data_IF_794572940876
#
_entry.id   IF_794572940876
#
_cell.length_a   1.000
_cell.length_b   1.000
_cell.length_c   1.000
_cell.angle_alpha   90.00
_cell.angle_beta   90.00
_cell.angle_gamma   90.00
#
_symmetry.space_group_name_H-M   'P 1'
#
loop_
_entity.id
_entity.type
_entity.pdbx_description
1 polymer ?
#
# COMPACT_ATOMS: atom_id res chain seq x y z
N UNK A 1 -50.91 -43.00 -8.55
CA UNK A 1 -50.72 -41.72 -9.89
C UNK A 1 -50.97 -40.21 -8.99
N UNK A 2 -50.19 -39.62 -9.09
CA UNK A 2 -50.21 -38.53 -8.79
C UNK A 2 -50.16 -37.38 -7.55
N UNK A 3 -48.99 -38.24 -6.65
CA UNK A 3 -48.71 -37.59 -5.49
C UNK A 3 -46.58 -37.14 -5.60
N UNK A 4 -46.41 -37.63 -6.55
CA UNK A 4 -44.71 -37.90 -6.74
C UNK A 4 -43.99 -37.14 -7.73
N UNK A 5 -45.26 -36.42 -8.73
CA UNK A 5 -44.93 -35.56 -10.06
C UNK A 5 -45.25 -34.24 -9.54
N UNK A 6 -45.62 -34.00 -8.30
CA UNK A 6 -46.13 -32.46 -8.03
C UNK A 6 -44.37 -32.04 -7.44
N UNK A 7 -43.53 -32.69 -6.68
CA UNK A 7 -42.44 -32.20 -6.14
C UNK A 7 -41.13 -31.89 -7.07
N UNK A 8 -41.27 -32.99 -8.12
CA UNK A 8 -40.55 -32.74 -9.38
C UNK A 8 -40.29 -31.58 -10.22
N UNK A 9 -41.92 -30.63 -10.32
CA UNK A 9 -42.04 -29.99 -10.95
C UNK A 9 -41.56 -28.55 -10.63
N UNK A 10 -41.81 -28.41 -9.35
CA UNK A 10 -41.26 -27.32 -8.28
C UNK A 10 -39.98 -27.19 -8.35
N UNK A 11 -38.73 -28.02 -8.38
CA UNK A 11 -37.85 -28.21 -8.37
C UNK A 11 -37.14 -27.94 -9.57
N UNK A 12 -37.78 -27.62 -10.15
CA UNK A 12 -37.34 -27.17 -11.83
C UNK A 12 -37.01 -26.02 -12.13
N UNK A 13 -38.55 -25.37 -11.85
CA UNK A 13 -39.32 -24.23 -11.83
C UNK A 13 -38.37 -23.05 -10.71
N UNK A 14 -37.53 -23.65 -9.79
CA UNK A 14 -37.14 -22.82 -9.10
C UNK A 14 -35.47 -22.56 -10.19
N UNK A 15 -34.96 -23.20 -10.72
CA UNK A 15 -33.90 -22.91 -11.72
C UNK A 15 -33.93 -21.96 -13.08
N UNK A 16 -34.91 -21.46 -13.05
CA UNK A 16 -35.04 -20.02 -14.13
C UNK A 16 -35.11 -19.13 -13.33
N UNK A 17 -34.49 -18.67 -12.48
CA UNK A 17 -34.69 -17.14 -11.77
C UNK A 17 -33.35 -16.44 -11.44
N UNK A 18 -32.56 -15.58 -12.44
CA UNK A 18 -31.53 -14.68 -12.33
C UNK A 18 -30.91 -15.11 -11.22
N UNK A 19 -29.72 -15.62 -12.13
CA UNK A 19 -28.31 -15.20 -11.46
C UNK A 19 -27.70 -13.72 -11.38
N UNK A 20 -28.92 -12.91 -10.48
CA UNK A 20 -28.68 -11.52 -10.10
C UNK A 20 -27.50 -12.38 -9.14
N UNK A 21 -25.98 -11.86 -9.37
CA UNK A 21 -25.48 -11.78 -8.36
C UNK A 21 -25.59 -10.72 -7.18
N UNK A 22 -26.35 -11.01 -6.50
CA UNK A 22 -26.23 -10.05 -5.06
C UNK A 22 -24.91 -10.45 -4.73
N UNK A 23 -24.17 -9.61 -4.86
CA UNK A 23 -23.20 -9.57 -4.24
C UNK A 23 -23.50 -9.29 -2.75
N UNK A 24 -23.14 -10.44 -2.02
CA UNK A 24 -23.38 -10.18 -0.19
C UNK A 24 -22.51 -9.35 -0.21
N UNK A 25 -22.91 -7.94 0.20
CA UNK A 25 -22.55 -6.92 0.81
C UNK A 25 -22.05 -7.42 2.02
N UNK A 26 -20.32 -7.89 2.12
CA UNK A 26 -20.01 -8.56 3.52
C UNK A 26 -19.92 -7.21 4.21
N UNK A 27 -20.63 -7.04 5.38
CA UNK A 27 -20.74 -6.35 6.29
C UNK A 27 -19.57 -5.37 6.64
N UNK A 28 -19.56 -4.17 6.90
CA UNK A 28 -18.68 -3.54 6.78
C UNK A 28 -17.26 -3.90 8.42
N UNK A 29 -16.78 -4.86 8.41
CA UNK A 29 -15.70 -5.34 9.15
C UNK A 29 -13.91 -4.59 8.46
N UNK A 30 -14.22 -3.41 8.63
CA UNK A 30 -13.23 -2.84 8.31
C UNK A 30 -11.92 -2.69 9.17
N UNK A 31 -12.55 -3.73 10.39
CA UNK A 31 -11.05 -3.75 11.14
C UNK A 31 -10.61 -5.14 10.85
N UNK A 32 -11.52 -6.40 10.16
CA UNK A 32 -10.75 -7.92 9.81
C UNK A 32 -10.39 -7.25 8.56
N UNK A 33 -10.42 -6.74 7.82
CA UNK A 33 -10.40 -6.00 6.50
C UNK A 33 -8.72 -5.53 6.51
N UNK A 34 -8.85 -4.42 7.28
CA UNK A 34 -7.50 -4.00 7.68
C UNK A 34 -6.51 -4.71 8.29
N UNK A 35 -6.69 -5.79 8.95
CA UNK A 35 -6.05 -6.97 9.54
C UNK A 35 -5.81 -8.27 8.34
N UNK A 36 -6.51 -8.25 7.19
CA UNK A 36 -6.25 -9.41 6.44
C UNK A 36 -4.99 -8.47 5.75
N UNK A 37 -5.46 -7.10 5.04
CA UNK A 37 -4.87 -6.28 4.94
C UNK A 37 -3.35 -6.06 4.94
N UNK A 38 -2.92 -5.82 5.92
CA UNK A 38 -1.49 -5.87 6.73
C UNK A 38 -0.70 -7.22 6.95
N UNK A 39 -1.78 -8.16 6.84
CA UNK A 39 -1.50 -9.94 6.88
C UNK A 39 -0.80 -10.44 5.18
N UNK A 40 -1.52 -9.59 4.14
CA UNK A 40 -1.13 -9.94 3.25
C UNK A 40 -0.03 -9.24 2.76
N UNK A 41 -0.02 -7.78 3.21
CA UNK A 41 1.25 -6.77 3.01
C UNK A 41 2.63 -7.65 3.79
N UNK A 42 2.48 -8.37 5.06
CA UNK A 42 3.54 -8.65 5.72
C UNK A 42 4.19 -10.59 4.94
N UNK A 43 3.42 -10.58 4.34
CA UNK A 43 3.32 -11.91 3.57
C UNK A 43 4.34 -11.68 2.68
N UNK A 44 4.31 -10.61 1.85
CA UNK A 44 4.80 -10.11 0.57
C UNK A 44 5.74 -9.20 0.89
N UNK A 45 5.60 -8.56 2.03
CA UNK A 45 6.73 -7.29 1.85
C UNK A 45 8.41 -8.03 2.31
N UNK A 46 9.44 -7.23 1.19
CA UNK A 46 10.57 -7.42 1.12
C UNK A 46 11.39 -6.15 1.36
N UNK A 47 12.63 -6.78 2.45
CA UNK A 47 12.96 -5.82 3.19
C UNK A 47 14.29 -6.44 4.06
N UNK A 48 15.26 -6.06 5.24
CA UNK A 48 15.94 -6.78 5.46
C UNK A 48 15.87 -7.50 6.84
N UNK A 49 16.29 -9.02 6.11
CA UNK A 49 15.24 -10.39 6.96
C UNK A 49 16.41 -10.27 8.59
N UNK A 50 16.98 -9.66 8.54
CA UNK A 50 17.82 -9.54 10.20
C UNK A 50 17.36 -8.74 10.85
N UNK A 51 16.41 -7.30 10.16
CA UNK A 51 15.99 -6.46 11.55
C UNK A 51 15.08 -7.86 12.41
N UNK A 52 14.76 -7.38 13.59
CA UNK A 52 13.59 -7.99 14.55
C UNK A 52 12.24 -7.69 14.36
N UNK A 53 11.29 -8.27 14.40
CA UNK A 53 9.89 -8.17 13.91
C UNK A 53 9.60 -6.49 14.90
N UNK A 54 9.90 -7.04 16.04
CA UNK A 54 9.32 -5.65 16.74
C UNK A 54 10.21 -4.34 15.97
N UNK A 55 11.48 -4.04 15.14
CA UNK A 55 11.38 -3.06 14.49
C UNK A 55 11.04 -2.75 13.20
N UNK A 56 10.09 -4.03 12.69
CA UNK A 56 9.97 -3.74 11.19
C UNK A 56 8.22 -2.80 11.34
N UNK A 57 8.59 -1.93 10.67
CA UNK A 57 7.22 -1.08 10.57
C UNK A 57 7.12 -1.41 8.43
N UNK A 58 5.65 -1.57 8.14
CA UNK A 58 5.74 -2.18 7.18
C UNK A 58 5.14 -1.39 6.09
N UNK A 59 4.87 -0.91 4.74
CA UNK A 59 4.15 -0.44 3.95
C UNK A 59 4.10 -0.49 2.30
N UNK A 60 2.76 -0.18 1.66
CA UNK A 60 2.75 -0.40 0.68
C UNK A 60 3.73 0.47 -0.21
N UNK A 61 4.75 0.14 -0.88
CA UNK A 61 5.16 1.71 -1.53
C UNK A 61 4.89 1.69 -3.33
N UNK A 62 4.01 2.85 -2.84
CA UNK A 62 4.13 2.93 -4.71
C UNK A 62 5.06 3.73 -5.64
N UNK A 63 5.43 2.98 -6.59
CA UNK A 63 6.66 3.02 -7.00
C UNK A 63 6.67 4.53 -8.18
N UNK A 64 7.55 5.21 -8.57
CA UNK A 64 7.48 6.44 -9.70
C UNK A 64 6.46 6.01 -10.86
N UNK A 65 5.81 6.69 -11.09
CA UNK A 65 5.32 6.89 -12.69
C UNK A 65 6.62 6.21 -13.92
N UNK A 66 6.01 5.20 -14.50
CA UNK A 66 6.78 4.67 -15.68
C UNK A 66 8.09 3.29 -15.32
N UNK A 67 7.89 3.23 -13.52
CA UNK A 67 8.14 1.89 -13.05
C UNK A 67 7.81 0.37 -13.73
N UNK A 68 8.71 -0.51 -13.49
CA UNK A 68 7.70 -1.74 -14.41
C UNK A 68 6.56 -2.40 -13.01
N UNK A 69 6.60 -1.79 -12.50
CA UNK A 69 5.50 -2.24 -11.28
C UNK A 69 5.16 -0.93 -10.28
N UNK A 70 3.57 -1.18 -10.03
CA UNK A 70 2.72 0.12 -10.05
C UNK A 70 3.25 0.46 -8.53
N UNK A 71 3.46 -1.09 -7.43
CA UNK A 71 3.49 -0.77 -5.93
C UNK A 71 4.75 -2.29 -5.76
N UNK A 72 4.89 -2.24 -4.74
CA UNK A 72 6.05 -2.90 -3.65
C UNK A 72 5.51 -3.44 -2.45
N UNK A 73 5.36 -3.95 -1.57
CA UNK A 73 4.50 -4.20 -0.21
C UNK A 73 6.83 -4.04 0.23
N UNK A 74 6.50 -3.32 1.06
CA UNK A 74 8.06 -3.64 1.88
C UNK A 74 8.38 -2.80 3.01
N UNK A 75 9.54 -3.38 3.84
CA UNK A 75 9.18 -3.12 5.13
C UNK A 75 10.82 -2.67 5.99
N UNK A 76 10.67 -1.79 6.84
CA UNK A 76 11.92 -0.65 6.82
C UNK A 76 11.97 -0.98 8.69
N UNK A 77 13.25 -0.67 9.38
CA UNK A 77 13.23 -0.57 10.64
C UNK A 77 12.58 1.02 10.89
N UNK A 78 11.84 1.07 12.45
CA UNK A 78 11.40 2.55 12.37
C UNK A 78 12.28 3.33 12.74
N UNK A 79 13.49 2.92 13.28
CA UNK A 79 14.15 3.92 13.62
C UNK A 79 15.03 4.37 12.63
N UNK A 80 15.27 4.06 11.24
CA UNK A 80 15.88 4.70 10.09
C UNK A 80 15.36 5.70 9.77
N UNK A 81 16.26 7.07 8.87
CA UNK A 81 15.93 8.11 9.02
C UNK A 81 15.35 7.33 7.60
N UNK A 82 14.21 8.87 6.98
CA UNK A 82 13.37 8.89 5.57
C UNK A 82 14.52 8.61 4.36
N UNK A 83 15.98 9.30 4.87
CA UNK A 83 17.08 9.36 3.64
C UNK A 83 17.19 7.73 3.47
N UNK A 84 17.75 6.75 4.44
CA UNK A 84 18.05 5.50 4.69
C UNK A 84 17.16 5.08 4.60
N UNK A 85 15.58 5.26 4.77
CA UNK A 85 14.57 4.29 3.91
C UNK A 85 14.19 4.52 2.39
N UNK A 86 14.39 5.71 1.99
CA UNK A 86 14.31 5.71 0.75
C UNK A 86 15.51 5.03 -0.05
N UNK A 87 16.86 5.53 0.15
CA UNK A 87 18.33 4.34 -0.21
C UNK A 87 17.83 2.82 -0.78
N UNK A 88 17.11 2.33 0.63
CA UNK A 88 16.79 0.97 0.75
C UNK A 88 15.69 0.45 -0.32
N UNK A 89 14.51 1.23 -0.21
CA UNK A 89 13.63 0.96 -1.12
C UNK A 89 14.15 1.31 -2.39
N UNK A 90 14.56 2.26 -2.91
CA UNK A 90 15.70 2.73 -4.17
C UNK A 90 16.35 1.20 -4.56
N UNK A 91 17.10 0.63 -3.54
CA UNK A 91 17.17 -1.08 -4.01
C UNK A 91 16.85 -1.80 -3.98
N UNK A 92 15.53 -1.84 -2.83
CA UNK A 92 14.78 -2.83 -3.40
C UNK A 92 13.95 -2.80 -4.39
N UNK A 93 13.24 -1.98 -5.30
CA UNK A 93 12.62 -1.46 -6.33
C UNK A 93 13.55 -1.48 -7.45
N UNK A 94 15.06 -1.79 -7.42
CA UNK A 94 15.93 -0.90 -8.17
C UNK A 94 15.96 0.15 -9.34
N UNK A 95 15.60 0.96 -8.52
CA UNK A 95 15.33 2.72 -8.94
C UNK A 95 16.70 3.15 -8.66
N UNK A 96 16.96 4.24 -9.52
CA UNK A 96 18.27 5.26 -9.47
C UNK A 96 17.85 6.25 -8.49
N UNK A 97 18.48 6.11 -7.49
CA UNK A 97 18.96 7.09 -6.58
C UNK A 97 19.99 8.11 -6.93
N UNK A 98 19.71 9.06 -7.87
CA UNK A 98 20.67 10.01 -7.76
C UNK A 98 20.90 11.39 -6.77
N UNK A 99 20.34 11.27 -5.59
CA UNK A 99 20.35 12.60 -4.58
C UNK A 99 21.39 13.34 -4.37
N UNK A 100 22.43 12.67 -4.31
CA UNK A 100 23.84 13.24 -4.09
C UNK A 100 24.10 13.95 -5.38
N UNK A 101 23.75 14.16 -6.42
CA UNK A 101 23.80 15.06 -7.90
C UNK A 101 22.97 16.24 -7.68
N UNK A 102 23.21 17.49 -8.15
CA UNK A 102 22.57 18.96 -8.09
C UNK A 102 21.57 19.14 -9.22
N UNK A 103 21.86 18.38 -10.11
CA UNK A 103 21.29 18.48 -11.66
C UNK A 103 20.05 17.96 -11.80
N UNK A 104 20.12 16.54 -10.92
CA UNK A 104 19.07 14.98 -10.57
C UNK A 104 17.70 15.80 -10.49
N UNK A 105 16.51 15.09 -11.05
CA UNK A 105 15.56 14.91 -9.78
C UNK A 105 16.00 13.99 -8.64
N UNK A 106 14.91 14.20 -7.52
CA UNK A 106 15.44 13.87 -5.90
C UNK A 106 14.21 12.80 -6.07
N UNK A 107 14.77 11.54 -5.84
CA UNK A 107 13.80 10.80 -5.54
C UNK A 107 13.29 10.52 -3.60
N UNK A 108 12.11 10.86 -3.69
CA UNK A 108 11.29 11.60 -2.34
C UNK A 108 10.54 10.26 -1.64
N UNK A 109 10.38 10.13 -0.65
CA UNK A 109 9.33 9.98 0.02
C UNK A 109 8.14 10.37 0.69
N UNK A 110 6.97 10.00 0.12
CA UNK A 110 5.69 11.21 -0.14
C UNK A 110 4.54 9.59 0.81
N UNK A 111 3.95 11.33 1.28
CA UNK A 111 2.81 10.96 2.47
C UNK A 111 1.37 10.42 1.09
N UNK A 112 0.60 9.51 1.24
CA UNK A 112 -0.64 9.28 0.43
C UNK A 112 -1.66 9.86 0.57
N UNK A 113 -1.65 11.03 1.53
CA UNK A 113 -2.81 11.89 2.16
C UNK A 113 -2.83 13.19 1.70
N UNK A 114 -1.60 13.39 2.61
CA UNK A 114 -1.05 14.94 2.07
C UNK A 114 -0.27 15.17 1.26
N UNK A 115 0.63 14.15 0.37
CA UNK A 115 1.23 14.45 -0.59
C UNK A 115 2.91 14.86 -0.64
N UNK A 116 2.99 15.22 1.03
CA UNK A 116 3.92 15.42 1.56
C UNK A 116 4.77 15.13 1.18
N UNK A 117 6.13 15.88 0.91
CA UNK A 117 7.61 14.65 0.69
C UNK A 117 7.75 15.11 2.25
N UNK A 118 8.37 13.81 2.75
CA UNK A 118 8.86 13.60 4.21
C UNK A 118 10.46 14.36 4.08
N UNK A 119 10.83 14.77 4.99
CA UNK A 119 12.27 15.53 5.07
C UNK A 119 13.08 14.34 5.72
N UNK A 120 14.29 14.35 4.87
CA UNK A 120 15.11 13.24 4.53
C UNK A 120 15.78 12.84 6.29
N UNK A 121 15.92 13.74 6.90
CA UNK A 121 16.73 13.78 8.38
C UNK A 121 15.95 13.27 9.42
N UNK A 122 13.70 13.34 8.80
CA UNK A 122 13.28 12.60 9.98
C UNK A 122 13.56 11.21 10.15
N UNK A 123 13.27 10.56 11.44
CA UNK A 123 13.14 9.41 11.17
C UNK A 123 11.36 8.74 10.83
N UNK A 124 11.58 7.32 10.28
CA UNK A 124 9.96 7.05 10.59
C UNK A 124 9.11 7.23 11.73
N UNK A 125 9.80 6.65 12.71
CA UNK A 125 9.27 6.69 13.86
C UNK A 125 8.61 8.08 14.24
N UNK A 126 9.39 9.12 13.89
CA UNK A 126 8.32 10.52 13.86
C UNK A 126 7.41 10.67 13.15
N UNK A 127 7.21 10.40 12.19
CA UNK A 127 6.37 10.27 11.32
C UNK A 127 5.33 9.47 11.58
N UNK A 128 5.62 8.04 12.39
CA UNK A 128 4.37 7.51 12.62
C UNK A 128 3.50 8.04 14.13
N UNK A 129 4.63 8.81 14.82
CA UNK A 129 4.07 9.36 15.93
C UNK A 129 3.90 10.54 15.98
N UNK A 130 3.42 10.87 14.75
CA UNK A 130 2.61 12.30 14.21
C UNK A 130 1.28 12.60 14.61
N UNK A 131 0.81 13.65 15.26
CA UNK A 131 -0.59 13.40 15.50
C UNK A 131 -1.32 13.93 14.14
N UNK A 132 -0.57 14.89 13.67
CA UNK A 132 -1.46 15.27 12.02
C UNK A 132 -0.27 14.61 10.36
N UNK A 133 -1.77 13.48 10.11
CA UNK A 133 -1.35 13.18 9.08
C UNK A 133 0.23 11.79 9.54
N UNK A 134 -0.33 10.81 10.62
CA UNK A 134 0.72 10.06 10.92
C UNK A 134 1.16 9.52 9.62
N UNK A 135 2.07 8.23 9.65
CA UNK A 135 2.48 7.17 8.93
C UNK A 135 1.77 5.86 8.91
N UNK A 136 0.78 5.54 8.85
CA UNK A 136 0.38 4.02 9.94
C UNK A 136 1.33 2.42 9.23
N UNK A 137 1.42 2.02 9.96
CA UNK A 137 2.05 0.47 9.69
C UNK A 137 1.23 -0.01 9.06
N UNK A 138 1.61 -1.15 7.51
CA UNK A 138 0.71 -1.21 6.92
C UNK A 138 0.23 -0.38 6.03
N UNK A 139 0.15 0.87 6.00
CA UNK A 139 -0.51 2.87 5.31
C UNK A 139 0.67 2.26 3.85
N UNK A 140 0.08 3.15 3.00
CA UNK A 140 0.70 3.54 1.89
C UNK A 140 1.42 4.58 1.67
N UNK A 141 2.84 4.45 1.44
CA UNK A 141 3.67 5.61 0.60
C UNK A 141 4.17 5.77 -0.50
N UNK A 142 4.31 6.86 -1.22
CA UNK A 142 4.62 6.98 -2.65
C UNK A 142 6.29 7.21 -2.52
N UNK A 143 6.99 6.48 -3.39
CA UNK A 143 8.77 6.74 -4.14
C UNK A 143 7.90 7.53 -4.98
N UNK A 144 8.82 8.70 -5.63
CA UNK A 144 8.65 9.59 -6.42
C UNK A 144 9.50 10.65 -6.74
N UNK A 145 10.00 10.60 -8.10
CA UNK A 145 11.24 12.25 -8.48
C UNK A 145 10.60 13.10 -8.47
N UNK A 146 11.36 13.85 -7.21
CA UNK A 146 10.57 15.11 -7.35
C UNK A 146 11.53 16.38 -7.78
N UNK A 147 11.47 17.64 -8.00
CA UNK A 147 12.38 18.56 -8.28
C UNK A 147 12.85 19.39 -6.98
N UNK A 148 14.05 19.71 -6.97
CA UNK A 148 14.25 20.14 -5.70
C UNK A 148 13.50 21.32 -4.98
N UNK A 149 12.81 22.08 -5.95
CA UNK A 149 11.69 22.73 -4.87
C UNK A 149 10.80 22.31 -4.73
N UNK A 150 10.18 21.30 -5.32
CA UNK A 150 8.63 20.77 -4.65
C UNK A 150 8.57 19.05 -3.73
N UNK A 151 8.08 20.37 -2.44
CA UNK A 151 7.84 19.68 -1.24
C UNK A 151 6.60 18.39 -1.65
N UNK A 152 5.72 18.89 -2.52
CA UNK A 152 4.82 18.09 -2.18
C UNK A 152 4.70 16.88 -4.26
N UNK A 153 4.24 15.75 -4.04
CA UNK A 153 4.07 14.78 -4.86
C UNK A 153 2.34 15.13 -5.59
N UNK A 154 2.67 15.48 -6.53
CA UNK A 154 1.13 15.70 -7.75
C UNK A 154 -0.18 14.70 -7.63
N UNK A 155 -0.65 14.82 -7.52
CA UNK A 155 -2.08 13.60 -8.10
C UNK A 155 -1.63 12.45 -7.50
N UNK A 156 -1.75 12.80 -5.99
CA UNK A 156 -1.28 11.19 -5.22
C UNK A 156 -2.55 10.11 -6.00
N UNK A 157 -3.47 10.85 -5.91
CA UNK A 157 -4.77 9.85 -6.74
C UNK A 157 -4.71 9.06 -7.41
N UNK A 158 -3.61 9.62 -8.62
CA UNK A 158 -3.52 8.81 -9.82
C UNK A 158 -2.62 7.62 -9.07
N UNK A 159 -1.98 7.18 -7.90
CA UNK A 159 -1.59 5.79 -7.65
C UNK A 159 -2.16 5.10 -6.65
N UNK A 160 -3.67 5.70 -6.65
CA UNK A 160 -4.58 4.65 -5.66
C UNK A 160 -5.50 3.90 -6.42
N UNK A 161 -5.75 4.10 -8.20
CA UNK A 161 -6.18 3.62 -9.31
C UNK A 161 -5.67 2.68 -9.93
#
# INVERSE_FOLDING_TARGET
>A
MAATQKLVKDIIDSKTGETASKRRKGAKNSETAAKVALMKLKMHADGDKSLPQTERIYFQVFLPKGSKEKSKPMFFCHRWSIGKAIDFAASLARLKNDNNKFTAKKLRLCHITSGEALPLDHSLETWIAKEDCPLYNGGNIILEYLNDEEQFCKNVESYLE
#
